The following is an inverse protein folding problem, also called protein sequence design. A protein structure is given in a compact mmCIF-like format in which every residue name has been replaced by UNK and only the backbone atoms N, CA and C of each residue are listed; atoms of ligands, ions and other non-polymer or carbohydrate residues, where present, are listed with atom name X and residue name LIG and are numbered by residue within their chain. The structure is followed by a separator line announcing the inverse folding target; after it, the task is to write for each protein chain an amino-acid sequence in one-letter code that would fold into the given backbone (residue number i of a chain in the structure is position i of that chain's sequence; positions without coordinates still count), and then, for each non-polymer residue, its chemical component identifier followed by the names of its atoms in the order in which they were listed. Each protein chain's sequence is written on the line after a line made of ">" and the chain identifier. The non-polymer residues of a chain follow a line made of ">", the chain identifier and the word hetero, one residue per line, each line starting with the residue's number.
data_IF_726048429453
#
_entry.id   IF_726048429453
#
_cell.length_a   1.000
_cell.length_b   1.000
_cell.length_c   1.000
_cell.angle_alpha   90.00
_cell.angle_beta   90.00
_cell.angle_gamma   90.00
#
_symmetry.space_group_name_H-M   'P 1'
#
loop_
_entity.id
_entity.type
_entity.pdbx_description
1 polymer ?
#
# COMPACT_ATOMS: atom_id res chain seq x y z
N UNK A 1 15.91 8.35 68.52
CA UNK A 1 16.11 8.54 66.96
C UNK A 1 16.10 7.61 66.27
N UNK A 2 14.73 8.02 65.78
CA UNK A 2 13.30 8.01 65.41
C UNK A 2 13.36 7.54 63.59
N UNK A 3 14.11 6.67 63.24
CA UNK A 3 13.94 5.91 61.74
C UNK A 3 12.85 6.62 61.00
N UNK A 4 12.75 7.11 59.83
CA UNK A 4 11.49 7.10 59.13
C UNK A 4 12.18 6.13 57.72
N UNK A 5 11.21 5.10 57.51
CA UNK A 5 11.32 4.47 55.82
C UNK A 5 10.53 5.29 54.83
N UNK A 6 10.96 5.81 54.11
CA UNK A 6 10.75 5.90 52.97
C UNK A 6 9.94 4.82 51.88
N UNK A 7 8.96 4.77 51.65
CA UNK A 7 8.06 4.27 50.99
C UNK A 7 8.42 4.36 49.64
N UNK A 8 8.79 3.84 48.53
CA UNK A 8 9.37 3.96 47.34
C UNK A 8 7.41 3.00 46.29
N UNK A 9 7.08 3.52 46.28
CA UNK A 9 5.58 3.55 45.68
C UNK A 9 6.33 3.06 43.85
N UNK A 10 6.26 2.30 43.74
CA UNK A 10 6.78 1.56 42.35
C UNK A 10 5.67 2.16 41.03
N UNK A 11 5.15 2.85 40.78
CA UNK A 11 4.98 3.10 39.23
C UNK A 11 4.19 1.70 38.81
N UNK A 12 3.49 1.11 38.92
CA UNK A 12 3.09 -0.17 37.80
C UNK A 12 2.61 0.39 36.68
N UNK A 13 3.23 0.20 35.65
CA UNK A 13 3.08 1.12 34.40
C UNK A 13 1.70 0.03 33.56
N UNK A 14 0.41 0.18 33.44
CA UNK A 14 -0.75 -0.31 32.62
C UNK A 14 -0.52 -0.67 31.46
N UNK A 15 -0.40 -2.09 31.30
CA UNK A 15 -0.14 -2.63 29.77
C UNK A 15 -1.35 -1.35 28.80
N UNK A 16 -0.46 -0.94 27.66
CA UNK A 16 -1.33 -0.08 26.67
C UNK A 16 -1.72 -1.21 25.81
N UNK A 17 -3.23 -1.26 25.63
CA UNK A 17 -4.16 -2.01 25.19
C UNK A 17 -3.55 -2.34 23.81
N UNK A 18 -3.24 -3.66 23.15
CA UNK A 18 -2.94 -4.25 22.24
C UNK A 18 -3.59 -3.65 20.89
N UNK A 19 -2.60 -2.69 20.18
CA UNK A 19 -3.01 -2.10 19.37
C UNK A 19 -4.32 -3.18 18.16
N UNK A 20 -5.05 -3.06 17.89
CA UNK A 20 -5.83 -4.18 16.93
C UNK A 20 -4.95 -4.53 15.50
N UNK A 21 -4.38 -5.16 15.28
CA UNK A 21 -3.94 -4.99 13.49
C UNK A 21 -4.25 -4.26 12.84
N UNK A 22 -4.21 -3.29 12.22
CA UNK A 22 -4.99 -2.82 11.55
C UNK A 22 -5.67 -3.02 9.90
N UNK A 23 -6.77 -2.89 10.28
CA UNK A 23 -7.39 -3.53 8.64
C UNK A 23 -6.66 -2.89 7.73
N UNK A 24 -6.83 -3.02 6.29
CA UNK A 24 -6.51 -2.63 4.66
C UNK A 24 -6.94 -1.08 5.07
N UNK A 25 -5.72 -0.37 4.73
CA UNK A 25 -5.96 1.24 4.77
C UNK A 25 -6.72 1.51 3.25
N UNK A 26 -7.45 2.16 3.23
CA UNK A 26 -7.26 3.41 1.78
C UNK A 26 -6.57 4.88 1.40
N UNK A 27 -5.74 5.27 0.87
CA UNK A 27 -5.27 6.03 0.83
C UNK A 27 -6.16 6.80 -0.21
N UNK A 28 -6.50 8.19 0.15
CA UNK A 28 -7.29 9.31 -0.95
C UNK A 28 -6.84 10.83 -0.76
N UNK A 29 -6.80 10.36 -2.21
CA UNK A 29 -6.17 12.13 -2.90
C UNK A 29 -7.20 13.08 -2.33
N UNK A 30 -6.67 14.18 -1.58
CA UNK A 30 -7.47 15.39 -1.51
C UNK A 30 -7.25 16.37 -2.50
N UNK A 31 -7.61 15.98 -3.45
CA UNK A 31 -7.62 17.06 -4.41
C UNK A 31 -7.58 18.96 -4.36
N UNK A 32 -8.12 19.41 -3.51
CA UNK A 32 -8.40 20.73 -2.73
C UNK A 32 -7.20 21.00 -1.40
N UNK A 33 -7.01 20.05 -0.69
CA UNK A 33 -5.91 20.03 0.26
C UNK A 33 -4.56 19.70 0.53
N UNK A 34 -4.00 19.10 -0.91
CA UNK A 34 -2.71 19.09 -1.34
C UNK A 34 -1.89 17.98 -0.44
N UNK A 35 -3.10 16.97 0.01
CA UNK A 35 -2.59 15.90 1.06
C UNK A 35 -3.19 14.57 0.61
N UNK A 36 -3.01 13.43 1.20
CA UNK A 36 -3.52 12.19 0.74
C UNK A 36 -4.34 11.99 2.53
N UNK A 37 -5.48 11.40 2.62
CA UNK A 37 -5.97 10.71 3.82
C UNK A 37 -5.77 9.36 3.89
N UNK A 38 -5.25 8.94 5.00
CA UNK A 38 -5.50 7.18 5.04
C UNK A 38 -6.53 7.20 5.82
N UNK A 39 -7.34 5.75 5.21
CA UNK A 39 -8.88 5.74 6.10
C UNK A 39 -8.74 4.44 6.18
N UNK A 40 -8.83 3.82 7.60
CA UNK A 40 -8.96 2.68 8.34
C UNK A 40 -10.15 1.82 7.61
N UNK A 41 -10.22 1.06 7.01
CA UNK A 41 -11.47 0.63 6.11
C UNK A 41 -12.29 -0.59 7.23
N UNK A 42 -11.72 -0.41 8.32
CA UNK A 42 -13.10 -1.58 9.06
C UNK A 42 -13.37 -0.36 10.00
N UNK A 43 -13.06 0.61 10.15
CA UNK A 43 -13.88 1.72 11.13
C UNK A 43 -14.73 2.50 10.24
N UNK A 44 -13.75 2.76 9.29
CA UNK A 44 -14.60 3.95 8.30
C UNK A 44 -14.09 5.41 9.13
N UNK A 45 -12.30 5.11 9.39
CA UNK A 45 -12.35 6.91 10.11
C UNK A 45 -10.92 7.04 8.96
N UNK A 46 -10.85 8.21 9.06
CA UNK A 46 -9.48 8.54 8.96
C UNK A 46 -8.56 8.64 9.79
N UNK A 47 -7.08 8.34 9.62
CA UNK A 47 -6.13 7.70 11.24
C UNK A 47 -5.26 8.90 11.24
N UNK A 48 -4.78 9.49 9.32
CA UNK A 48 -3.63 10.24 8.84
C UNK A 48 -4.09 10.89 8.04
N UNK A 49 -2.95 12.06 7.66
CA UNK A 49 -3.32 13.12 6.81
C UNK A 49 -1.64 13.38 6.64
N UNK A 50 -1.30 12.98 5.12
CA UNK A 50 -0.13 13.25 4.62
C UNK A 50 -0.15 14.51 4.00
N UNK A 51 0.87 15.56 3.87
CA UNK A 51 1.13 16.64 2.86
C UNK A 51 1.70 15.81 1.43
N UNK A 52 1.41 16.03 0.25
CA UNK A 52 1.86 15.65 -0.84
C UNK A 52 2.05 16.98 -1.45
N UNK A 53 2.76 16.49 -3.09
CA UNK A 53 2.33 18.23 -4.06
C UNK A 53 1.13 18.21 -4.17
N UNK A 54 1.11 19.52 -5.01
CA UNK A 54 -0.71 20.34 -5.49
C UNK A 54 -1.06 19.74 -6.17
N UNK A 55 -2.52 19.48 -5.73
CA UNK A 55 -3.41 19.14 -6.67
C UNK A 55 -3.74 17.47 -6.81
N UNK A 56 -3.51 16.67 -5.70
CA UNK A 56 -3.28 15.47 -5.84
C UNK A 56 -4.31 14.34 -6.16
N UNK A 57 -4.04 13.83 -7.61
CA UNK A 57 -5.26 13.28 -8.59
C UNK A 57 -5.62 11.82 -7.86
N UNK A 58 -4.17 10.82 -8.56
CA UNK A 58 -4.39 9.31 -8.72
C UNK A 58 -3.40 9.23 -7.59
N UNK A 59 -4.03 7.51 -7.33
CA UNK A 59 -3.14 6.73 -6.22
C UNK A 59 -3.43 5.20 -6.67
N UNK A 60 -1.92 4.70 -6.37
CA UNK A 60 -2.03 3.57 -6.87
C UNK A 60 -0.85 2.92 -5.79
N UNK A 61 -1.16 1.45 -5.40
CA UNK A 61 -0.22 1.34 -4.62
C UNK A 61 0.28 -0.01 -4.70
N UNK A 62 1.77 -0.40 -4.90
CA UNK A 62 2.33 -1.48 -4.73
C UNK A 62 2.90 -1.95 -3.62
N UNK A 63 1.95 -2.90 -3.30
CA UNK A 63 1.30 -3.29 -2.06
C UNK A 63 2.62 -4.69 -1.71
N UNK A 64 3.58 -5.24 -2.91
CA UNK A 64 4.91 -5.94 -2.54
C UNK A 64 5.90 -5.18 -2.10
N UNK A 65 5.76 -3.79 -2.20
CA UNK A 65 6.89 -2.38 -2.03
C UNK A 65 6.64 -1.62 -0.67
N UNK A 66 5.49 -2.16 -0.15
CA UNK A 66 4.71 -0.78 1.12
C UNK A 66 4.68 0.75 0.73
N UNK A 67 4.29 0.72 -1.13
CA UNK A 67 4.48 1.85 -1.38
C UNK A 67 3.17 2.45 -2.23
N UNK A 68 2.93 3.63 -1.42
CA UNK A 68 1.51 4.40 -2.72
C UNK A 68 2.48 5.25 -3.53
N UNK A 69 2.15 5.66 -5.27
CA UNK A 69 2.24 6.36 -5.74
C UNK A 69 1.17 7.26 -6.07
N UNK A 70 1.49 8.27 -5.70
CA UNK A 70 0.57 9.87 -5.52
C UNK A 70 0.53 11.04 -7.17
N UNK A 71 0.16 10.85 -7.87
CA UNK A 71 0.05 11.95 -9.03
C UNK A 71 0.02 13.33 -8.32
N UNK A 72 1.11 14.29 -8.37
CA UNK A 72 0.60 15.81 -8.31
C UNK A 72 0.13 16.65 -9.29
N UNK A 73 -0.93 16.80 -10.01
CA UNK A 73 -1.16 17.50 -10.70
C UNK A 73 -1.05 18.79 -11.43
N UNK A 74 -0.43 19.88 -10.46
CA UNK A 74 -0.42 20.65 -10.82
C UNK A 74 1.25 21.38 -10.35
N UNK A 75 2.32 20.30 -10.31
CA UNK A 75 3.77 19.99 -10.34
C UNK A 75 4.31 19.38 -10.82
N UNK A 76 3.66 18.40 -11.40
CA UNK A 76 4.30 17.82 -12.63
C UNK A 76 5.14 16.75 -12.06
N UNK A 77 4.95 16.26 -10.40
CA UNK A 77 5.47 15.37 -10.00
C UNK A 77 4.71 13.78 -9.45
N UNK A 78 4.95 13.21 -9.06
CA UNK A 78 4.49 11.97 -8.13
C UNK A 78 5.20 12.05 -6.78
N UNK A 79 4.45 11.51 -6.10
CA UNK A 79 5.02 11.23 -4.64
C UNK A 79 4.87 10.20 -4.25
N UNK A 80 5.98 9.79 -3.28
CA UNK A 80 6.20 7.67 -3.28
C UNK A 80 6.21 8.11 -1.59
N UNK A 81 4.91 7.67 -0.93
CA UNK A 81 4.74 7.47 0.12
C UNK A 81 4.64 5.98 0.69
N UNK A 82 5.52 6.04 2.03
CA UNK A 82 5.50 4.80 2.50
C UNK A 82 4.36 4.14 3.22
N UNK A 83 4.10 3.09 2.91
CA UNK A 83 2.53 2.97 3.24
C UNK A 83 2.47 2.30 4.66
N UNK A 84 3.59 1.52 5.79
CA UNK A 84 3.66 1.36 6.91
C UNK A 84 4.33 2.38 8.09
N UNK A 85 5.12 3.68 7.57
CA UNK A 85 5.30 4.87 8.20
C UNK A 85 4.59 6.04 7.70
N UNK A 86 3.65 6.25 7.11
CA UNK A 86 2.72 6.77 6.15
C UNK A 86 3.70 8.63 5.88
N UNK A 87 4.43 8.03 5.75
CA UNK A 87 6.09 9.47 5.39
C UNK A 87 6.13 9.27 3.51
N UNK A 88 6.49 10.64 3.02
CA UNK A 88 6.64 10.32 1.56
C UNK A 88 8.24 10.64 1.65
N UNK A 89 8.45 9.50 1.22
CA UNK A 89 9.91 9.09 0.67
C UNK A 89 10.82 9.69 -0.52
N UNK A 90 9.76 9.98 -1.47
CA UNK A 90 10.66 10.70 -2.87
C UNK A 90 9.52 11.08 -4.01
N UNK A 91 10.19 12.46 -4.48
CA UNK A 91 8.98 12.94 -5.22
C UNK A 91 9.59 12.84 -6.45
N UNK A 92 8.80 12.15 -7.65
CA UNK A 92 9.79 11.68 -8.98
C UNK A 92 9.01 12.94 -9.97
N UNK A 93 9.59 13.88 -10.60
CA UNK A 93 9.30 14.70 -11.68
C UNK A 93 8.89 13.51 -12.95
N UNK A 94 7.83 14.26 -13.58
CA UNK A 94 6.88 13.53 -14.41
C UNK A 94 6.74 14.22 -15.86
N UNK A 95 5.67 14.43 -16.35
CA UNK A 95 5.15 15.03 -17.50
C UNK A 95 4.39 15.63 -16.85
N UNK A 96 3.54 16.85 -17.75
CA UNK A 96 2.55 17.92 -17.21
C UNK A 96 1.34 17.31 -17.22
N UNK A 97 0.78 18.14 -15.82
CA UNK A 97 -0.93 17.55 -15.44
C UNK A 97 -0.80 15.94 -14.86
N UNK A 98 0.00 15.24 -14.55
CA UNK A 98 -0.26 14.11 -14.38
C UNK A 98 -1.42 13.88 -13.69
N UNK A 99 -2.11 12.62 -14.21
CA UNK A 99 -3.94 12.44 -13.91
C UNK A 99 -3.76 11.11 -12.68
N UNK A 100 -3.52 10.06 -13.98
CA UNK A 100 -4.37 8.72 -13.06
C UNK A 100 -2.54 8.49 -13.04
N UNK A 101 -2.30 7.19 -11.99
CA UNK A 101 -1.37 6.37 -12.07
C UNK A 101 -1.09 5.20 -11.53
N UNK A 102 -0.31 4.05 -12.56
CA UNK A 102 -0.84 2.44 -12.45
C UNK A 102 0.25 1.73 -11.98
N UNK A 103 0.60 0.74 -11.04
CA UNK A 103 1.63 0.16 -10.98
C UNK A 103 1.62 -1.58 -11.34
N UNK A 104 2.78 -1.66 -12.07
CA UNK A 104 2.28 -3.23 -12.46
C UNK A 104 2.15 -4.41 -11.67
N UNK A 105 1.46 -5.74 -11.76
CA UNK A 105 1.75 -6.31 -10.52
C UNK A 105 2.86 -6.99 -9.70
N UNK A 106 4.10 -7.13 -10.68
CA UNK A 106 5.25 -7.40 -10.04
C UNK A 106 5.51 -5.70 -8.98
N UNK A 107 4.77 -5.24 -9.03
CA UNK A 107 5.85 -3.89 -8.54
C UNK A 107 6.66 -2.83 -8.97
N UNK A 108 6.96 -3.93 -10.28
CA UNK A 108 8.59 -2.87 -10.67
C UNK A 108 8.57 -1.47 -11.47
N UNK A 109 6.98 -1.82 -11.75
CA UNK A 109 7.16 -0.21 -12.71
C UNK A 109 5.83 0.62 -12.36
N UNK A 110 5.59 1.85 -12.31
CA UNK A 110 4.25 2.20 -12.68
C UNK A 110 4.16 3.03 -13.37
N UNK A 111 3.15 3.61 -14.35
CA UNK A 111 2.97 4.29 -15.30
C UNK A 111 1.79 5.33 -15.11
N UNK A 112 2.35 6.48 -15.74
CA UNK A 112 1.87 7.95 -15.18
C UNK A 112 1.23 8.15 -16.12
N UNK A 113 -0.33 8.99 -16.50
CA UNK A 113 -0.66 9.35 -17.54
C UNK A 113 -0.61 10.96 -17.28
N UNK A 114 0.18 11.46 -18.25
CA UNK A 114 0.67 12.79 -18.47
C UNK A 114 -0.42 13.62 -19.19
N UNK A 115 -1.65 14.39 -18.76
CA UNK A 115 -2.85 14.73 -19.61
C UNK A 115 -2.70 16.10 -19.93
N UNK A 116 -1.48 16.74 -19.95
CA UNK A 116 -0.77 18.23 -20.15
C UNK A 116 0.01 18.07 -21.42
N UNK A 117 -0.24 16.72 -22.28
CA UNK A 117 0.50 16.32 -23.23
C UNK A 117 -0.54 14.89 -23.83
N UNK A 118 0.79 14.54 -24.15
CA UNK A 118 0.54 13.27 -25.22
C UNK A 118 1.39 12.23 -24.77
N UNK A 119 2.19 12.18 -23.32
CA UNK A 119 2.87 10.97 -23.15
C UNK A 119 2.42 10.23 -21.80
N UNK A 120 2.89 9.22 -21.50
CA UNK A 120 3.34 8.34 -20.60
C UNK A 120 4.13 8.12 -19.64
N UNK A 121 4.33 8.39 -18.52
CA UNK A 121 6.24 8.71 -17.87
C UNK A 121 6.09 7.10 -17.06
N UNK A 122 7.32 6.19 -17.11
CA UNK A 122 7.35 4.98 -16.62
C UNK A 122 8.45 5.27 -15.54
N UNK A 123 7.83 5.17 -14.50
CA UNK A 123 8.67 5.49 -12.98
C UNK A 123 9.54 3.54 -12.44
N UNK A 124 10.99 3.57 -12.85
CA UNK A 124 11.17 2.39 -11.96
C UNK A 124 11.51 2.23 -10.49
N UNK A 125 10.24 1.32 -9.45
CA UNK A 125 9.67 1.88 -8.11
C UNK A 125 11.12 1.12 -8.04
N UNK A 126 11.68 0.52 -8.03
CA UNK A 126 13.14 0.60 -7.29
C UNK A 126 14.06 1.98 -6.55
N UNK A 127 13.92 2.34 -7.68
CA UNK A 127 14.94 3.57 -8.37
C UNK A 127 13.92 4.91 -8.04
N UNK A 128 12.57 4.86 -7.81
CA UNK A 128 11.89 6.03 -8.14
C UNK A 128 12.57 7.43 -9.46
N UNK A 129 12.39 6.69 -10.32
CA UNK A 129 13.20 7.53 -11.71
C UNK A 129 12.50 7.25 -12.87
N UNK A 130 12.21 8.25 -13.48
CA UNK A 130 11.46 7.97 -14.74
C UNK A 130 12.29 7.03 -15.61
N UNK A 131 12.19 5.87 -16.09
CA UNK A 131 13.24 5.36 -17.41
C UNK A 131 12.65 5.15 -18.55
N UNK A 132 11.54 5.59 -18.78
CA UNK A 132 11.02 5.62 -20.07
C UNK A 132 9.65 6.54 -20.01
N UNK A 133 9.41 7.49 -21.30
CA UNK A 133 8.52 8.38 -21.61
C UNK A 133 7.92 7.66 -22.75
N UNK A 134 7.06 6.86 -22.98
CA UNK A 134 5.56 6.86 -24.31
C UNK A 134 4.93 7.48 -24.84
N UNK A 135 4.87 7.75 -25.85
CA UNK A 135 4.34 8.77 -26.93
C UNK A 135 2.77 8.13 -26.88
N UNK A 136 1.95 8.36 -26.48
CA UNK A 136 0.18 7.57 -26.48
C UNK A 136 -0.27 8.86 -27.25
N UNK A 137 -1.72 9.28 -27.21
CA UNK A 137 -2.76 10.06 -28.02
C UNK A 137 -2.81 11.19 -26.59
N UNK A 138 -3.74 11.99 -27.37
CA UNK A 138 -3.59 13.08 -26.98
C UNK A 138 -4.58 13.38 -25.79
N UNK A 139 -4.34 13.91 -24.15
CA UNK A 139 -4.41 14.35 -22.98
C UNK A 139 -5.19 12.98 -22.65
N UNK A 140 -3.74 11.99 -22.15
CA UNK A 140 -3.78 11.02 -21.79
C UNK A 140 -4.92 11.25 -20.17
N UNK A 141 -5.50 10.40 -20.09
CA UNK A 141 -5.85 10.41 -18.61
C UNK A 141 -5.98 9.04 -17.61
N UNK A 142 -7.04 7.98 -18.01
CA UNK A 142 -6.75 6.85 -17.05
C UNK A 142 -5.51 5.52 -17.32
N UNK A 143 -5.35 5.23 -16.96
CA UNK A 143 -4.31 4.01 -17.20
C UNK A 143 -4.76 3.35 -15.94
N UNK A 144 -4.69 1.61 -16.89
CA UNK A 144 -4.72 0.61 -15.99
C UNK A 144 -3.54 -0.74 -16.91
N UNK A 145 -3.21 -1.36 -15.52
CA UNK A 145 -2.61 -2.77 -15.97
C UNK A 145 -3.06 -4.05 -16.18
N UNK A 146 -2.84 -4.37 -17.34
CA UNK A 146 -3.25 -6.20 -17.37
C UNK A 146 -3.13 -6.74 -16.21
N UNK A 147 -3.51 -8.35 -15.84
CA UNK A 147 -3.37 -8.74 -14.84
C UNK A 147 -2.06 -9.68 -14.88
N UNK A 148 -2.16 -10.10 -16.40
CA UNK A 148 -0.91 -10.65 -16.63
C UNK A 148 0.77 -9.47 -16.48
N UNK A 149 0.47 -8.42 -16.28
CA UNK A 149 1.44 -7.00 -16.44
C UNK A 149 1.99 -6.87 -17.76
N UNK A 150 1.32 -7.57 -18.83
CA UNK A 150 2.01 -6.97 -20.10
C UNK A 150 1.81 -6.28 -21.16
N UNK A 151 0.27 -5.61 -20.42
CA UNK A 151 -0.39 -4.34 -21.44
C UNK A 151 -0.61 -3.01 -20.40
N UNK A 152 -0.41 -1.71 -20.74
CA UNK A 152 -0.98 -1.17 -19.89
C UNK A 152 -2.07 -0.18 -21.11
N UNK A 153 -3.09 -0.27 -20.72
CA UNK A 153 -4.13 0.72 -21.50
C UNK A 153 -4.27 1.92 -21.07
N UNK A 154 -4.33 3.40 -22.17
CA UNK A 154 -4.12 4.28 -21.08
C UNK A 154 -5.63 5.15 -22.32
N UNK A 155 -6.43 5.55 -21.38
CA UNK A 155 -7.76 6.02 -22.14
C UNK A 155 -6.59 7.28 -22.79
N UNK A 156 -7.07 7.97 -24.18
CA UNK A 156 -6.50 9.44 -24.76
C UNK A 156 -8.00 9.88 -24.55
N UNK A 157 -8.01 11.42 -23.75
CA UNK A 157 -9.76 11.36 -23.33
C UNK A 157 -9.48 12.54 -24.74
N UNK A 158 -9.08 13.11 -25.65
CA UNK A 158 -9.40 14.55 -26.74
C UNK A 158 -8.74 13.52 -27.86
N UNK A 159 -8.22 12.60 -27.90
CA UNK A 159 -8.08 11.06 -29.05
C UNK A 159 -9.07 10.72 -29.28
N UNK A 160 -10.18 10.23 -28.13
CA UNK A 160 -11.24 9.35 -28.09
C UNK A 160 -10.74 7.46 -28.23
N UNK A 161 -9.73 7.48 -28.20
CA UNK A 161 -9.34 6.29 -28.06
C UNK A 161 -8.52 5.61 -26.84
N UNK A 162 -8.53 4.46 -27.18
CA UNK A 162 -6.88 3.43 -25.60
C UNK A 162 -5.81 3.56 -26.25
N UNK A 163 -4.81 4.01 -26.02
CA UNK A 163 -3.31 3.16 -26.13
C UNK A 163 -3.45 1.98 -25.84
N UNK A 164 -2.99 1.14 -26.61
CA UNK A 164 -2.32 -0.04 -25.51
C UNK A 164 -0.87 -0.27 -25.88
N UNK A 165 -0.20 -0.53 -24.26
CA UNK A 165 0.92 -0.36 -24.66
C UNK A 165 1.81 -1.65 -23.90
N UNK A 166 2.74 -2.10 -24.79
CA UNK A 166 3.55 -3.12 -24.27
C UNK A 166 4.27 -2.62 -23.20
N UNK A 167 4.39 -3.68 -22.14
CA UNK A 167 5.24 -2.71 -21.05
C UNK A 167 6.36 -3.35 -21.04
N UNK A 168 7.11 -4.37 -21.54
CA UNK A 168 8.06 -5.22 -21.79
C UNK A 168 9.12 -4.24 -22.91
N UNK A 169 8.30 -3.37 -23.96
CA UNK A 169 8.88 -2.66 -24.71
C UNK A 169 8.76 -1.04 -24.86
N UNK A 170 7.93 -0.64 -23.67
CA UNK A 170 7.32 0.42 -23.55
C UNK A 170 6.87 1.36 -24.91
N UNK A 171 5.61 0.64 -26.15
CA UNK A 171 5.85 0.95 -27.53
C UNK A 171 3.97 0.96 -27.23
N UNK A 172 3.72 1.17 -27.91
CA UNK A 172 2.04 1.36 -28.19
C UNK A 172 1.77 -0.12 -29.50
N UNK A 173 1.41 -0.83 -28.64
CA UNK A 173 1.17 -1.92 -29.98
C UNK A 173 -0.35 -1.40 -30.07
N UNK A 174 -1.09 -0.73 -30.07
CA UNK A 174 -2.50 -0.62 -30.70
C UNK A 174 -2.95 0.58 -30.23
N UNK A 175 -3.89 0.83 -31.36
CA UNK A 175 -4.79 2.13 -30.48
C UNK A 175 -6.04 1.75 -31.22
N UNK A 176 -6.78 1.83 -29.85
CA UNK A 176 -8.56 1.32 -30.25
C UNK A 176 -9.61 2.40 -29.80
N UNK A 177 -10.09 2.99 -31.45
CA UNK A 177 -11.41 3.97 -31.08
C UNK A 177 -12.42 3.07 -30.26
N UNK A 178 -12.51 4.39 -28.86
CA UNK A 178 -13.93 4.21 -28.70
C UNK A 178 -14.62 5.55 -28.41
N UNK A 179 -15.86 5.25 -27.38
CA UNK A 179 -16.81 6.40 -27.26
C UNK A 179 -16.12 8.12 -27.30
N UNK A 180 -16.59 9.63 -27.02
CA UNK A 180 -16.27 10.74 -26.92
C UNK A 180 -15.87 10.96 -25.70
N UNK A 181 -14.85 11.43 -25.17
CA UNK A 181 -13.88 11.88 -24.30
C UNK A 181 -13.39 10.75 -23.28
N UNK A 182 -12.77 9.69 -23.58
CA UNK A 182 -12.56 8.29 -22.36
C UNK A 182 -11.73 9.14 -21.30
N UNK A 183 -12.45 8.75 -19.98
CA UNK A 183 -11.77 9.04 -18.90
C UNK A 183 -11.26 7.80 -18.28
N UNK A 184 -12.16 7.39 -17.48
CA UNK A 184 -11.48 6.05 -16.75
C UNK A 184 -11.15 4.78 -17.72
N UNK A 185 -10.30 3.67 -17.29
CA UNK A 185 -10.30 2.64 -17.71
C UNK A 185 -9.76 1.48 -16.72
N UNK A 186 -10.85 0.19 -16.68
CA UNK A 186 -10.34 -0.99 -15.66
C UNK A 186 -10.03 -2.23 -16.55
N UNK A 187 -8.96 -3.21 -16.15
CA UNK A 187 -9.11 -4.54 -16.86
C UNK A 187 -9.88 -5.50 -15.79
N UNK A 188 -10.49 -6.16 -16.77
CA UNK A 188 -11.16 -7.18 -15.90
C UNK A 188 -9.80 -8.00 -15.18
N UNK A 189 -10.31 -8.78 -14.01
CA UNK A 189 -9.22 -9.52 -13.04
C UNK A 189 -9.01 -10.92 -14.28
N UNK A 190 -9.79 -11.43 -15.18
CA UNK A 190 -9.66 -12.33 -15.92
C UNK A 190 -8.51 -11.80 -17.00
N UNK A 191 -8.59 -10.90 -17.35
CA UNK A 191 -7.46 -9.85 -18.07
C UNK A 191 -8.19 -10.17 -19.82
N UNK A 192 -9.10 -10.61 -19.83
CA UNK A 192 -10.32 -10.66 -20.96
C UNK A 192 -10.63 -9.71 -21.73
N UNK A 193 -10.38 -8.62 -21.02
CA UNK A 193 -11.87 -7.52 -21.18
C UNK A 193 -11.64 -6.03 -20.77
N UNK A 194 -11.22 -4.67 -21.24
CA UNK A 194 -11.06 -3.66 -20.13
C UNK A 194 -12.67 -2.92 -20.49
N UNK A 195 -13.05 -2.19 -19.71
CA UNK A 195 -13.99 -1.52 -19.57
C UNK A 195 -13.27 -0.09 -19.55
N UNK A 196 -13.84 0.77 -20.63
CA UNK A 196 -13.46 2.42 -21.36
C UNK A 196 -15.11 3.14 -20.09
N UNK A 197 -14.91 4.19 -19.66
CA UNK A 197 -15.67 5.25 -19.90
C UNK A 197 -15.62 6.29 -20.49
N UNK A 198 -16.69 6.87 -21.15
CA UNK A 198 -16.72 7.47 -22.41
C UNK A 198 -17.52 9.28 -21.79
N UNK A 199 -16.79 10.14 -21.40
CA UNK A 199 -17.40 10.69 -20.50
C UNK A 199 -18.43 11.68 -21.28
N UNK A 200 -18.21 12.22 -22.37
CA UNK A 200 -18.98 12.92 -23.85
C UNK A 200 -19.88 11.76 -24.26
N UNK A 201 -20.29 10.73 -23.85
CA UNK A 201 -20.74 9.78 -24.84
C UNK A 201 -21.70 8.71 -23.82
N UNK A 202 -21.49 9.37 -22.55
CA UNK A 202 -22.73 8.80 -21.35
C UNK A 202 -22.74 7.13 -21.75
N UNK A 203 -21.02 6.78 -21.57
CA UNK A 203 -21.57 5.09 -22.17
C UNK A 203 -20.03 4.53 -21.94
N UNK A 204 -19.77 3.39 -21.29
CA UNK A 204 -18.76 2.29 -21.37
C UNK A 204 -19.04 1.57 -22.65
N UNK A 205 -17.42 1.73 -22.74
CA UNK A 205 -16.91 0.52 -24.17
C UNK A 205 -16.26 -0.64 -23.44
N UNK A 206 -16.32 -1.42 -24.07
CA UNK A 206 -15.89 -3.29 -23.42
C UNK A 206 -14.66 -3.28 -24.96
N UNK A 207 -13.84 -3.22 -24.08
CA UNK A 207 -12.36 -3.37 -25.48
C UNK A 207 -12.50 -5.20 -25.43
N UNK A 208 -12.30 -6.17 -26.33
CA UNK A 208 -11.48 -7.01 -25.95
C UNK A 208 -10.33 -7.07 -26.16
N UNK A 209 -9.03 -7.53 -25.27
CA UNK A 209 -7.59 -7.58 -25.18
C UNK A 209 -7.53 -8.52 -25.61
N UNK A 210 -7.65 -9.59 -26.31
CA UNK A 210 -6.96 -10.33 -27.50
C UNK A 210 -7.14 -9.77 -28.86
N UNK A 211 -8.24 -8.92 -29.05
CA UNK A 211 -8.34 -8.37 -30.00
C UNK A 211 -7.81 -6.95 -30.62
N UNK A 212 -7.87 -6.19 -29.16
CA UNK A 212 -8.29 -4.80 -29.12
C UNK A 212 -9.18 -4.24 -30.28
N UNK A 213 -10.55 -4.83 -30.19
CA UNK A 213 -11.28 -4.16 -30.52
C UNK A 213 -12.73 -3.87 -29.48
N UNK A 214 -13.39 -3.07 -29.48
CA UNK A 214 -14.89 -2.62 -28.84
C UNK A 214 -15.89 -3.93 -29.40
N UNK A 215 -15.78 -4.34 -28.18
CA UNK A 215 -17.02 -5.94 -28.43
C UNK A 215 -18.31 -5.23 -27.81
N UNK A 216 -18.69 -4.45 -27.20
CA UNK A 216 -19.66 -3.43 -26.66
C UNK A 216 -19.92 -2.54 -26.16
N UNK A 217 -21.00 -1.31 -26.54
CA UNK A 217 -21.01 -0.40 -25.66
C UNK A 217 -22.42 -0.74 -24.85
N UNK A 218 -22.08 0.09 -23.48
CA UNK A 218 -23.18 0.01 -22.72
C UNK A 218 -23.33 1.26 -22.23
N UNK A 219 -24.90 1.95 -22.44
CA UNK A 219 -24.94 2.93 -21.92
C UNK A 219 -24.90 2.97 -20.25
N UNK A 220 -24.85 4.11 -19.83
CA UNK A 220 -24.98 4.51 -18.49
C UNK A 220 -25.54 5.42 -18.21
N UNK A 221 -25.41 6.92 -19.01
CA UNK A 221 -25.85 7.59 -18.43
C UNK A 221 -24.81 8.45 -18.04
N UNK A 222 -25.25 10.04 -17.94
CA UNK A 222 -24.42 10.92 -16.84
C UNK A 222 -22.88 11.25 -16.48
N UNK A 223 -22.50 11.47 -17.78
CA UNK A 223 -20.87 11.69 -17.82
C UNK A 223 -20.13 10.64 -17.05
N UNK A 224 -19.99 9.35 -16.74
CA UNK A 224 -18.89 8.31 -16.28
C UNK A 224 -17.33 8.83 -15.90
N UNK A 225 -17.18 8.84 -15.37
CA UNK A 225 -15.27 9.46 -14.95
C UNK A 225 -14.70 8.34 -14.51
N UNK A 226 -15.07 7.14 -13.46
CA UNK A 226 -14.33 6.33 -13.25
C UNK A 226 -14.72 4.69 -13.42
N UNK A 227 -14.21 3.58 -13.58
CA UNK A 227 -14.75 2.43 -13.41
C UNK A 227 -14.17 1.23 -12.63
N UNK A 228 -14.24 0.67 -12.01
CA UNK A 228 -13.55 -0.79 -11.32
C UNK A 228 -14.69 -1.94 -11.38
N UNK A 229 -13.59 -2.94 -11.62
CA UNK A 229 -14.44 -4.14 -10.85
C UNK A 229 -14.15 -4.83 -9.64
N UNK A 230 -15.41 -5.53 -9.26
CA UNK A 230 -15.42 -6.70 -8.06
C UNK A 230 -14.31 -7.32 -8.02
N UNK A 231 -13.42 -8.04 -7.29
CA UNK A 231 -12.35 -8.80 -7.22
C UNK A 231 -12.99 -9.99 -7.97
N UNK A 232 -13.77 -10.10 -8.24
CA UNK A 232 -14.28 -11.86 -8.33
C UNK A 232 -14.71 -11.57 -10.39
N UNK A 233 -14.69 -10.57 -10.90
CA UNK A 233 -14.93 -10.21 -12.41
C UNK A 233 -16.15 -9.99 -12.46
N UNK A 234 -17.14 -10.31 -11.66
CA UNK A 234 -18.99 -10.37 -11.99
C UNK A 234 -19.57 -9.22 -11.82
N UNK A 235 -18.61 -8.09 -11.44
CA UNK A 235 -19.64 -7.08 -11.75
C UNK A 235 -18.38 -5.61 -11.67
N UNK A 236 -19.17 -5.08 -12.68
CA UNK A 236 -18.32 -3.76 -12.59
C UNK A 236 -19.27 -2.34 -12.13
N UNK A 237 -18.35 -1.05 -11.28
CA UNK A 237 -19.13 -0.23 -10.67
C UNK A 237 -18.21 1.22 -11.37
N UNK A 238 -19.41 1.89 -11.86
CA UNK A 238 -19.07 3.28 -12.55
C UNK A 238 -19.54 4.56 -11.96
N UNK A 239 -18.78 5.07 -11.30
CA UNK A 239 -18.98 6.94 -11.01
C UNK A 239 -19.66 7.35 -11.97
N UNK A 240 -20.45 8.05 -11.86
CA UNK A 240 -21.62 9.22 -12.52
C UNK A 240 -21.65 10.12 -12.04
N UNK A 241 -20.91 11.23 -12.45
CA UNK A 241 -20.30 12.25 -11.80
C UNK A 241 -21.94 13.26 -11.63
N UNK A 242 -22.52 13.25 -13.43
CA UNK A 242 -23.17 14.51 -13.08
C UNK A 242 -24.53 13.55 -12.82
N UNK A 243 -24.13 12.59 -12.43
CA UNK A 243 -25.93 11.56 -11.89
C UNK A 243 -26.09 11.63 -10.48
N UNK A 244 -24.63 11.83 -9.59
CA UNK A 244 -24.33 11.73 -8.17
C UNK A 244 -25.13 10.11 -7.89
N UNK A 245 -24.44 9.59 -8.43
CA UNK A 245 -24.44 7.43 -8.79
C UNK A 245 -23.37 6.90 -8.91
N UNK A 246 -23.42 5.56 -8.70
CA UNK A 246 -23.05 4.70 -8.93
C UNK A 246 -23.53 3.53 -10.01
N UNK A 247 -22.88 3.01 -10.67
CA UNK A 247 -23.88 1.93 -11.70
C UNK A 247 -23.42 0.96 -11.86
N UNK A 248 -23.86 -0.26 -11.23
CA UNK A 248 -23.42 -1.42 -11.47
C UNK A 248 -23.70 -2.49 -12.65
N UNK A 249 -22.77 -2.90 -13.34
CA UNK A 249 -22.92 -3.69 -14.55
C UNK A 249 -23.03 -5.02 -14.22
N UNK A 250 -23.43 -5.91 -14.37
CA UNK A 250 -23.33 -7.39 -14.65
C UNK A 250 -22.71 -7.69 -15.89
N UNK A 251 -21.16 -8.81 -15.54
CA UNK A 251 -20.03 -8.30 -16.55
C UNK A 251 -20.50 -9.32 -17.95
N UNK A 252 -21.42 -10.49 -17.62
CA UNK A 252 -22.08 -11.37 -18.64
C UNK A 252 -23.01 -11.10 -18.95
N UNK A 253 -24.05 -10.34 -18.54
CA UNK A 253 -24.79 -9.59 -19.32
C UNK A 253 -24.34 -8.31 -20.00
N UNK A 254 -23.46 -7.70 -19.46
CA UNK A 254 -23.07 -6.30 -20.20
C UNK A 254 -24.21 -5.68 -19.92
N UNK A 255 -25.41 -5.51 -18.69
CA UNK A 255 -26.48 -4.70 -18.55
C UNK A 255 -26.09 -3.94 -17.02
N UNK A 256 -26.64 -2.52 -17.29
CA UNK A 256 -26.92 -1.78 -15.84
C UNK A 256 -27.83 -2.75 -15.01
N UNK A 257 -27.87 -3.06 -13.51
CA UNK A 257 -28.58 -4.05 -13.05
C UNK A 257 -29.27 -3.14 -11.93
N UNK A 258 -28.24 -2.00 -10.99
CA UNK A 258 -28.70 -1.12 -10.07
C UNK A 258 -27.70 0.25 -10.18
N UNK A 259 -28.31 1.15 -9.89
CA UNK A 259 -27.95 2.70 -9.37
C UNK A 259 -28.08 2.72 -8.17
N UNK A 260 -27.06 3.39 -7.94
CA UNK A 260 -27.01 3.61 -6.15
C UNK A 260 -26.37 4.81 -5.89
N UNK A 261 -27.46 5.85 -5.52
CA UNK A 261 -27.48 6.94 -5.18
C UNK A 261 -25.92 7.21 -4.25
N UNK A 262 -25.03 8.25 -4.30
CA UNK A 262 -24.17 8.47 -3.53
C UNK A 262 -24.06 10.29 -3.00
N UNK A 263 -22.60 10.52 -2.81
CA UNK A 263 -22.91 11.66 -2.88
C UNK A 263 -22.39 12.94 -3.95
N UNK A 264 -22.06 13.77 -4.20
CA UNK A 264 -22.59 14.68 -5.44
C UNK A 264 -20.78 14.73 -5.94
N UNK A 265 -20.91 14.42 -7.13
CA UNK A 265 -19.81 14.85 -7.81
C UNK A 265 -18.62 13.65 -7.76
N UNK A 266 -19.45 11.89 -7.88
CA UNK A 266 -18.98 11.05 -7.78
C UNK A 266 -17.67 10.56 -8.96
N UNK A 267 -16.40 10.64 -8.72
CA UNK A 267 -15.24 11.40 -9.79
C UNK A 267 -14.34 9.92 -9.45
N UNK A 268 -14.59 9.55 -8.21
CA UNK A 268 -13.45 7.95 -8.59
C UNK A 268 -14.38 6.81 -7.91
N UNK A 269 -14.55 5.90 -8.30
CA UNK A 269 -14.86 5.00 -6.98
C UNK A 269 -13.80 3.13 -7.57
N UNK A 270 -13.90 2.40 -6.47
CA UNK A 270 -13.03 1.54 -5.95
C UNK A 270 -13.50 0.67 -5.17
N UNK A 271 -13.51 -0.81 -5.86
CA UNK A 271 -13.52 -1.73 -5.10
C UNK A 271 -12.58 -2.35 -3.89
N UNK A 272 -12.86 -2.66 -2.81
CA UNK A 272 -11.91 -3.15 -1.81
C UNK A 272 -11.17 -4.23 -2.31
N UNK A 273 -10.11 -4.85 -1.89
CA UNK A 273 -9.03 -5.86 -2.43
C UNK A 273 -9.88 -7.08 -1.83
N UNK A 274 -11.01 -7.05 -0.57
CA UNK A 274 -11.79 -8.33 -0.56
C UNK A 274 -13.05 -8.30 -0.80
N UNK A 275 -13.45 -7.39 -1.75
CA UNK A 275 -14.42 -7.40 -2.85
C UNK A 275 -15.97 -7.41 -1.52
N UNK A 276 -15.63 -6.92 0.09
CA UNK A 276 -16.62 -6.64 1.15
C UNK A 276 -17.79 -5.27 0.73
N UNK A 277 -16.48 -4.12 0.22
CA UNK A 277 -17.03 -2.73 0.16
C UNK A 277 -16.73 -2.06 -1.51
N UNK A 278 -17.51 -1.07 -1.56
CA UNK A 278 -17.09 -0.37 -3.02
C UNK A 278 -17.04 1.39 -2.34
N UNK A 279 -15.75 1.99 -2.83
CA UNK A 279 -16.29 3.21 -2.07
C UNK A 279 -16.37 3.99 -3.56
N UNK A 280 -16.88 5.14 -3.23
CA UNK A 280 -17.09 6.48 -4.44
C UNK A 280 -16.70 7.71 -3.90
N UNK A 281 -15.66 8.28 -4.11
CA UNK A 281 -15.36 9.79 -3.90
C UNK A 281 -16.09 10.38 -4.42
N UNK A 282 -16.29 11.57 -3.66
CA UNK A 282 -17.79 12.52 -4.17
C UNK A 282 -17.00 13.97 -3.65
N UNK A 283 -16.37 14.38 -4.81
CA UNK A 283 -15.56 15.64 -4.98
C UNK A 283 -16.17 17.05 -4.56
N UNK A 284 -17.11 16.93 -4.75
CA UNK A 284 -18.17 18.11 -4.44
C UNK A 284 -18.66 18.11 -3.26
N UNK A 285 -18.58 17.03 -2.62
CA UNK A 285 -19.59 16.37 -1.02
C UNK A 285 -18.33 16.53 -0.13
N UNK A 286 -17.23 16.54 -0.45
CA UNK A 286 -15.84 16.48 0.38
C UNK A 286 -15.82 15.09 1.23
N UNK A 287 -16.64 13.83 0.74
CA UNK A 287 -17.18 13.07 1.17
C UNK A 287 -16.62 11.44 0.54
N UNK A 288 -16.85 10.09 0.96
CA UNK A 288 -16.54 8.67 0.59
C UNK A 288 -17.56 7.69 0.71
N UNK A 289 -18.73 7.97 -0.19
CA UNK A 289 -20.02 7.07 0.10
C UNK A 289 -19.19 5.50 0.27
N UNK A 290 -19.70 4.76 0.89
CA UNK A 290 -19.09 3.12 1.21
C UNK A 290 -20.39 2.64 0.67
N UNK A 291 -20.30 1.76 0.05
CA UNK A 291 -21.80 0.83 -0.71
C UNK A 291 -21.21 -0.61 -0.75
N UNK A 292 -22.40 -1.53 0.19
CA UNK A 292 -22.16 -2.83 -0.03
C UNK A 292 -22.62 -3.66 -1.41
N UNK A 293 -21.58 -4.29 -2.17
CA UNK A 293 -22.23 -4.86 -2.81
C UNK A 293 -23.28 -6.08 -3.03
N UNK A 294 -23.05 -6.97 -1.99
CA UNK A 294 -24.66 -7.71 -1.81
C UNK A 294 -25.86 -7.01 -2.05
N UNK A 295 -25.92 -5.65 -1.33
CA UNK A 295 -27.38 -5.03 -1.85
C UNK A 295 -27.52 -3.97 -2.53
N UNK A 296 -26.75 -3.82 -2.95
CA UNK A 296 -25.92 -2.14 -3.76
C UNK A 296 -26.66 -0.69 -2.84
N UNK A 297 -26.94 -1.03 -2.26
CA UNK A 297 -27.13 0.60 -1.11
C UNK A 297 -25.55 0.96 -0.16
N UNK A 298 -25.36 2.37 0.03
CA UNK A 298 -24.41 3.07 0.62
C UNK A 298 -24.65 2.60 2.13
N UNK A 299 -24.25 1.88 2.62
CA UNK A 299 -23.89 1.93 4.64
C UNK A 299 -23.24 2.59 5.11
N UNK A 300 -22.78 3.47 4.58
CA UNK A 300 -21.83 4.85 5.65
C UNK A 300 -21.43 5.28 4.52
N UNK A 301 -20.97 7.01 5.25
CA UNK A 301 -20.87 8.17 4.33
C UNK A 301 -19.36 8.23 5.48
N UNK A 302 -17.73 8.68 4.74
CA UNK A 302 -16.80 8.69 5.44
C UNK A 302 -16.63 10.91 5.22
N UNK A 303 -16.47 11.45 6.50
CA UNK A 303 -16.26 12.79 5.80
C UNK A 303 -15.08 13.12 6.43
N UNK A 304 -14.65 14.09 6.29
CA UNK A 304 -13.41 14.99 6.12
C UNK A 304 -12.30 14.83 5.21
N UNK A 305 -12.68 14.54 4.07
CA UNK A 305 -11.58 15.17 3.10
C UNK A 305 -12.26 16.44 2.72
N UNK A 306 -11.12 16.73 1.71
CA UNK A 306 -11.15 18.39 0.97
C UNK A 306 -10.93 17.91 -0.62
N UNK A 307 -11.79 17.70 -1.11
CA UNK A 307 -12.07 17.13 -2.87
C UNK A 307 -11.62 15.61 -2.74
N UNK A 308 -11.69 14.67 -2.42
CA UNK A 308 -11.39 13.48 -2.08
C UNK A 308 -11.66 13.07 -3.80
N UNK A 309 -10.26 12.41 -4.53
CA UNK A 309 -10.35 12.35 -5.72
C UNK A 309 -10.29 11.24 -6.29
N UNK A 310 -8.44 10.49 -6.24
CA UNK A 310 -8.36 9.81 -6.55
C UNK A 310 -8.15 7.83 -4.89
N UNK A 311 -8.26 7.00 -5.19
CA UNK A 311 -8.29 6.24 -4.07
C UNK A 311 -7.75 4.57 -4.57
N UNK A 312 -6.48 4.09 -3.94
CA UNK A 312 -6.19 2.62 -3.33
C UNK A 312 -5.79 2.48 -2.29
N UNK A 313 -6.02 0.99 -2.45
CA UNK A 313 -6.36 0.22 -0.73
C UNK A 313 -5.03 -0.42 -0.82
N UNK A 314 -4.89 -0.50 0.43
CA UNK A 314 -3.28 -1.60 0.78
C UNK A 314 -4.14 -3.26 0.78
N UNK A 315 -3.57 -3.79 0.39
CA UNK A 315 -3.92 -5.50 0.91
C UNK A 315 -3.78 -6.05 2.15
N UNK A 316 -4.83 -6.41 3.04
CA UNK A 316 -4.60 -6.88 4.25
C UNK A 316 -4.10 -7.98 3.65
N UNK A 317 -3.20 -8.53 4.47
CA UNK A 317 -2.38 -10.21 4.54
C UNK A 317 -3.43 -11.05 4.34
N UNK A 318 -3.56 -12.19 3.36
CA UNK A 318 -4.53 -12.51 3.07
C UNK A 318 -4.82 -13.63 4.26
N UNK A 319 -6.37 -14.02 4.18
CA UNK A 319 -6.82 -14.59 5.40
C UNK A 319 -5.84 -15.66 4.95
N UNK A 320 -4.93 -16.73 6.09
CA UNK A 320 -4.36 -17.96 5.99
C UNK A 320 -2.79 -17.20 5.92
N UNK A 321 -2.05 -16.16 5.62
CA UNK A 321 -1.17 -15.99 6.03
C UNK A 321 -0.66 -15.09 7.46
N UNK A 322 0.63 -15.54 7.72
CA UNK A 322 1.11 -14.87 8.86
C UNK A 322 2.12 -14.33 8.50
N UNK A 323 2.35 -12.41 8.83
CA UNK A 323 2.79 -11.90 8.97
C UNK A 323 3.94 -11.51 9.77
N UNK A 324 5.60 -11.78 10.17
CA UNK A 324 6.21 -11.50 11.54
C UNK A 324 7.33 -10.27 11.09
N UNK A 325 6.13 -9.24 12.00
CA UNK A 325 7.43 -7.95 12.39
C UNK A 325 8.40 -8.85 13.26
N UNK A 326 9.48 -8.25 13.18
CA UNK A 326 10.52 -8.07 13.77
C UNK A 326 11.27 -7.18 14.87
N UNK A 327 11.54 -7.17 15.93
CA UNK A 327 12.01 -5.89 16.32
C UNK A 327 13.03 -6.59 17.46
N UNK A 328 14.01 -5.85 17.44
CA UNK A 328 15.14 -6.05 18.66
C UNK A 328 15.51 -4.88 19.20
N UNK A 329 15.82 -5.25 20.90
CA UNK A 329 15.93 -4.29 21.80
C UNK A 329 17.24 -4.52 22.26
N UNK A 330 17.69 -3.78 22.96
CA UNK A 330 18.97 -3.91 23.78
C UNK A 330 18.97 -3.05 25.27
N UNK A 331 19.53 -3.93 26.21
CA UNK A 331 19.83 -3.22 27.19
C UNK A 331 21.20 -3.48 27.69
N UNK A 332 21.97 -2.84 27.98
CA UNK A 332 23.01 -2.64 28.58
C UNK A 332 23.18 -3.45 30.25
N UNK A 333 24.00 -4.70 30.73
CA UNK A 333 24.56 -4.93 32.15
C UNK A 333 25.79 -4.25 32.47
N UNK A 334 26.27 -3.70 33.37
CA UNK A 334 27.44 -2.94 33.72
C UNK A 334 28.02 -3.50 34.94
N UNK A 335 28.97 -3.94 34.82
CA UNK A 335 29.50 -4.83 36.01
C UNK A 335 31.12 -4.74 35.70
N UNK A 336 31.84 -4.74 37.17
CA UNK A 336 33.42 -3.86 36.44
C UNK A 336 34.05 -5.90 36.51
N UNK A 337 32.99 -6.89 36.59
CA UNK A 337 33.60 -8.32 36.39
C UNK A 337 33.02 -8.75 34.86
N UNK A 338 32.26 -8.59 34.47
CA UNK A 338 31.10 -9.68 33.56
C UNK A 338 30.40 -8.72 32.89
N UNK A 339 30.60 -7.07 31.93
CA UNK A 339 29.54 -6.49 31.50
C UNK A 339 29.02 -6.87 30.24
N UNK A 340 27.60 -6.94 30.15
CA UNK A 340 27.31 -7.50 28.91
C UNK A 340 26.05 -6.54 28.41
N UNK A 341 26.06 -7.24 27.64
CA UNK A 341 24.62 -6.24 26.28
C UNK A 341 23.58 -7.78 26.53
N UNK A 342 22.48 -7.21 26.87
CA UNK A 342 21.22 -8.54 26.82
C UNK A 342 20.39 -7.81 25.46
N UNK A 343 20.55 -8.51 24.62
CA UNK A 343 19.43 -8.44 23.13
C UNK A 343 18.05 -8.90 23.26
N UNK A 344 17.22 -8.62 23.20
CA UNK A 344 15.78 -9.24 22.96
C UNK A 344 15.34 -9.25 21.59
N UNK A 345 14.78 -9.81 21.13
CA UNK A 345 14.44 -10.28 20.09
C UNK A 345 13.03 -10.77 19.82
N UNK A 346 12.34 -9.98 19.42
CA UNK A 346 10.86 -9.92 19.03
C UNK A 346 10.28 -10.53 17.98
N UNK A 347 9.69 -11.62 17.15
CA UNK A 347 8.44 -11.93 16.78
C UNK A 347 7.00 -11.85 16.50
N UNK A 348 6.30 -10.26 16.16
CA UNK A 348 5.16 -10.38 16.45
C UNK A 348 4.39 -10.80 14.84
N UNK A 349 3.33 -11.58 15.35
CA UNK A 349 2.86 -11.46 14.00
C UNK A 349 1.67 -11.25 14.05
N UNK A 350 1.49 -9.97 13.24
CA UNK A 350 0.53 -8.96 12.54
C UNK A 350 -0.28 -9.61 11.61
N UNK A 351 -0.03 -10.22 11.11
CA UNK A 351 -0.83 -10.96 10.55
C UNK A 351 -2.01 -12.19 10.89
N UNK A 352 -2.91 -12.31 10.03
CA UNK A 352 -4.90 -12.87 10.25
C UNK A 352 -4.30 -14.42 10.59
N UNK A 353 -3.30 -15.11 10.05
CA UNK A 353 -2.95 -16.32 10.32
C UNK A 353 -1.72 -16.86 11.31
N UNK A 354 -2.26 -17.89 12.18
CA UNK A 354 -1.33 -18.68 13.17
C UNK A 354 0.02 -18.74 12.21
N UNK A 355 1.24 -18.16 12.73
CA UNK A 355 2.69 -18.53 12.29
C UNK A 355 2.84 -19.54 12.49
N UNK A 356 2.79 -21.14 12.27
CA UNK A 356 3.22 -22.36 12.52
C UNK A 356 4.25 -22.55 13.13
N UNK A 357 5.99 -21.42 12.78
CA UNK A 357 6.87 -21.38 12.99
C UNK A 357 7.39 -20.02 12.53
N UNK A 358 8.72 -19.59 12.58
CA UNK A 358 9.27 -18.79 12.50
C UNK A 358 10.99 -18.93 13.09
N UNK A 359 11.30 -18.23 11.87
CA UNK A 359 13.17 -18.54 12.60
C UNK A 359 14.03 -17.06 11.92
N UNK A 360 14.02 -16.34 13.10
CA UNK A 360 15.03 -14.95 13.08
C UNK A 360 16.67 -15.27 13.53
N UNK A 361 17.30 -14.95 12.75
CA UNK A 361 18.34 -14.66 12.60
C UNK A 361 19.56 -13.35 13.63
N UNK A 362 19.75 -13.33 14.10
CA UNK A 362 20.46 -12.15 14.44
C UNK A 362 22.06 -11.91 14.26
N UNK A 363 22.74 -11.48 13.45
CA UNK A 363 23.96 -10.75 12.80
C UNK A 363 24.78 -9.90 14.22
N UNK A 364 26.12 -10.35 14.75
CA UNK A 364 26.68 -9.87 15.63
C UNK A 364 28.00 -9.09 15.23
N UNK A 365 28.64 -8.22 15.38
CA UNK A 365 29.63 -7.63 14.95
C UNK A 365 30.51 -8.37 14.90
N UNK A 366 31.65 -8.43 14.37
CA UNK A 366 33.07 -9.16 13.88
C UNK A 366 33.47 -9.38 15.65
N UNK A 367 34.10 -10.98 16.02
CA UNK A 367 34.17 -11.33 17.42
C UNK A 367 33.76 -11.05 18.04
N UNK A 368 32.68 -10.73 18.40
CA UNK A 368 31.64 -10.96 19.10
C UNK A 368 31.00 -12.45 19.45
N UNK A 369 30.72 -13.15 20.12
CA UNK A 369 29.84 -14.07 20.86
C UNK A 369 28.59 -14.03 21.60
N UNK A 370 27.90 -14.81 21.47
CA UNK A 370 26.69 -14.65 21.86
C UNK A 370 26.93 -15.83 23.53
N UNK A 371 26.13 -15.43 24.35
CA UNK A 371 26.14 -16.21 25.37
C UNK A 371 24.52 -16.79 26.17
N UNK A 372 24.01 -17.06 27.22
CA UNK A 372 23.12 -17.25 27.80
C UNK A 372 21.91 -16.93 27.07
N UNK A 373 21.60 -18.35 26.18
CA UNK A 373 20.65 -18.17 25.01
C UNK A 373 19.36 -18.96 25.35
N UNK A 374 18.27 -18.28 24.80
CA UNK A 374 16.94 -18.65 25.42
C UNK A 374 16.71 -20.20 24.47
N UNK A 375 15.97 -21.02 24.87
CA UNK A 375 15.89 -22.07 24.74
C UNK A 375 14.63 -22.01 23.17
N UNK A 376 15.58 -22.82 22.24
CA UNK A 376 15.20 -22.47 21.08
C UNK A 376 16.11 -21.59 20.23
N UNK A 377 16.80 -21.06 20.59
CA UNK A 377 18.45 -20.17 20.00
C UNK A 377 19.75 -20.88 19.87
N UNK A 378 20.14 -20.99 19.19
CA UNK A 378 21.41 -21.34 18.70
C UNK A 378 22.53 -20.37 18.26
N UNK A 379 23.50 -20.41 18.81
CA UNK A 379 25.06 -19.36 18.15
C UNK A 379 25.98 -20.03 17.42
N UNK A 380 26.13 -19.60 16.18
CA UNK A 380 27.45 -19.99 15.29
C UNK A 380 28.30 -18.86 14.80
N UNK A 381 29.27 -18.89 15.45
CA UNK A 381 30.42 -17.27 15.05
C UNK A 381 29.70 -16.35 15.56
N UNK A 382 28.97 -15.36 14.57
CA UNK A 382 28.83 -13.92 14.96
C UNK A 382 27.20 -14.35 14.40
N UNK A 383 26.57 -15.19 14.40
CA UNK A 383 25.09 -15.30 13.86
C UNK A 383 24.74 -16.14 15.04
N UNK A 384 23.49 -15.66 15.25
CA UNK A 384 22.51 -15.93 16.53
C UNK A 384 21.04 -16.51 15.53
N UNK A 385 20.75 -17.77 15.92
CA UNK A 385 19.29 -18.42 15.14
C UNK A 385 18.67 -18.58 16.30
N UNK A 386 17.23 -17.64 16.35
CA UNK A 386 16.16 -18.16 16.99
C UNK A 386 14.85 -18.95 16.41
N UNK A 387 14.58 -20.02 16.91
CA UNK A 387 13.45 -20.89 16.18
C UNK A 387 12.16 -20.43 17.28
N UNK A 388 11.17 -19.88 16.59
CA UNK A 388 10.17 -19.74 17.29
C UNK A 388 8.65 -20.71 16.57
N UNK A 389 8.11 -21.68 17.53
CA UNK A 389 6.97 -21.84 17.83
C UNK A 389 5.32 -21.17 17.22
N UNK A 390 4.53 -22.42 17.61
CA UNK A 390 3.17 -21.21 16.83
C UNK A 390 3.08 -20.15 17.65
N UNK A 391 3.14 -18.55 16.99
CA UNK A 391 2.62 -17.35 16.92
C UNK A 391 1.24 -17.09 16.35
N UNK A 392 0.46 -17.60 17.43
CA UNK A 392 -0.98 -16.71 17.15
C UNK A 392 -0.93 -15.40 16.41
N UNK A 393 -2.26 -14.60 15.75
CA UNK A 393 -2.69 -13.50 15.18
C UNK A 393 -2.01 -12.52 16.46
N UNK A 394 -1.84 -11.22 15.90
CA UNK A 394 -1.98 -10.36 16.57
C UNK A 394 -1.19 -10.54 18.05
N UNK A 395 -0.29 -11.66 18.31
CA UNK A 395 0.32 -11.72 19.42
C UNK A 395 1.83 -11.47 18.90
N UNK A 396 2.98 -11.83 20.08
CA UNK A 396 4.46 -11.38 20.07
C UNK A 396 4.86 -12.58 20.92
N UNK A 397 6.40 -13.27 20.37
CA UNK A 397 7.29 -13.70 21.55
C UNK A 397 8.21 -13.83 21.61
N UNK A 398 9.26 -13.34 22.80
CA UNK A 398 9.80 -12.91 22.95
C UNK A 398 11.45 -14.15 23.34
N UNK A 399 12.37 -13.50 22.34
CA UNK A 399 13.81 -14.43 22.89
C UNK A 399 15.09 -13.52 23.44
N UNK A 400 16.05 -13.95 24.08
CA UNK A 400 16.70 -13.07 24.36
C UNK A 400 18.40 -14.05 24.23
N UNK A 401 19.80 -13.22 24.46
CA UNK A 401 21.23 -13.70 24.46
C UNK A 401 21.33 -12.69 24.88
N UNK A 402 22.92 -12.99 25.49
CA UNK A 402 23.45 -11.80 25.72
C UNK A 402 24.85 -12.20 24.99
N UNK A 403 25.24 -10.92 25.03
CA UNK A 403 26.73 -10.33 24.49
C UNK A 403 27.54 -9.81 25.65
N UNK A 404 29.02 -10.62 25.94
CA UNK A 404 29.65 -10.18 27.02
C UNK A 404 30.86 -9.35 26.07
N UNK A 405 30.82 -8.13 26.47
CA UNK A 405 32.03 -7.15 26.57
C UNK A 405 33.05 -7.29 27.25
N UNK A 406 33.92 -6.99 26.08
CA UNK A 406 35.52 -7.07 26.53
C UNK A 406 36.17 -5.98 26.78
N UNK A 407 37.12 -6.16 27.29
CA UNK A 407 38.20 -4.68 27.75
C UNK A 407 38.17 -4.04 26.61
N UNK A 408 38.64 -4.42 25.28
CA UNK A 408 38.72 -3.51 23.96
C UNK A 408 37.91 -3.51 22.96
N UNK A 409 36.20 -3.43 23.81
CA UNK A 409 35.47 -3.00 23.16
C UNK A 409 34.90 -1.69 22.97
N UNK A 410 35.22 -0.86 22.19
CA UNK A 410 34.93 0.83 22.64
C UNK A 410 34.42 0.99 21.24
N UNK A 411 33.17 1.74 21.19
CA UNK A 411 32.83 2.04 19.71
C UNK A 411 31.25 1.63 19.46
N UNK A 412 30.98 1.58 18.31
CA UNK A 412 29.62 0.82 17.99
C UNK A 412 29.73 -0.52 18.07
N UNK A 413 28.45 -1.03 18.44
CA UNK A 413 28.14 -2.54 18.28
C UNK A 413 26.86 -2.42 18.24
N UNK A 414 26.52 -2.87 16.91
CA UNK A 414 25.55 -3.01 15.74
C UNK A 414 24.82 -4.20 15.89
N UNK A 415 23.71 -4.60 15.90
CA UNK A 415 23.49 -5.67 15.74
C UNK A 415 22.09 -5.84 14.98
N UNK A 416 21.85 -6.28 14.04
CA UNK A 416 21.05 -7.00 12.71
C UNK A 416 19.96 -8.00 12.60
N UNK A 417 18.98 -8.33 13.26
CA UNK A 417 17.91 -8.90 13.32
C UNK A 417 17.52 -9.12 11.83
N UNK A 418 17.12 -10.39 11.36
CA UNK A 418 16.19 -10.64 9.98
C UNK A 418 15.86 -11.75 10.21
N UNK A 419 14.14 -12.20 9.88
CA UNK A 419 13.37 -13.13 9.73
C UNK A 419 14.09 -13.98 8.36
N UNK A 420 14.53 -15.23 8.18
CA UNK A 420 14.86 -16.03 7.45
C UNK A 420 13.67 -17.02 7.05
N UNK A 421 12.79 -17.26 7.92
CA UNK A 421 11.77 -18.27 7.46
C UNK A 421 10.75 -18.12 8.52
N UNK A 422 9.19 -18.35 7.81
CA UNK A 422 8.45 -18.50 8.43
C UNK A 422 7.26 -19.46 7.57
N UNK A 423 6.50 -20.53 8.55
CA UNK A 423 5.37 -21.36 8.01
C UNK A 423 3.99 -20.68 8.18
N UNK A 424 2.91 -20.22 7.63
CA UNK A 424 2.99 -20.07 6.32
C UNK A 424 4.09 -18.72 5.91
N UNK A 425 4.39 -18.73 4.71
CA UNK A 425 5.61 -17.92 4.22
C UNK A 425 4.68 -16.43 4.38
N UNK A 426 5.93 -15.60 4.71
CA UNK A 426 5.01 -14.41 5.19
C UNK A 426 5.34 -13.29 3.56
N UNK A 427 4.07 -12.61 4.11
CA UNK A 427 4.08 -12.15 2.76
C UNK A 427 4.81 -10.58 2.72
N UNK A 428 5.20 -10.00 3.98
CA UNK A 428 5.70 -8.51 3.67
C UNK A 428 7.26 -8.63 3.92
N UNK A 429 8.14 -9.03 3.48
CA UNK A 429 9.49 -9.20 4.16
C UNK A 429 10.12 -7.53 4.41
N UNK A 430 9.78 -6.74 4.17
CA UNK A 430 10.09 -5.26 4.52
C UNK A 430 10.18 -4.79 5.73
N UNK A 431 9.41 -5.72 7.00
CA UNK A 431 9.12 -6.01 8.22
C UNK A 431 10.06 -6.84 9.33
N UNK A 432 10.75 -7.73 7.99
CA UNK A 432 11.75 -8.92 8.81
C UNK A 432 12.74 -8.09 9.08
N UNK A 433 12.77 -6.84 9.44
CA UNK A 433 13.97 -6.95 9.65
C UNK A 433 14.07 -5.59 10.52
N UNK A 434 15.21 -5.57 11.65
CA UNK A 434 15.28 -5.21 12.77
C UNK A 434 16.68 -4.81 13.22
N UNK A 435 16.75 -3.09 13.92
CA UNK A 435 18.78 -3.47 14.09
C UNK A 435 18.65 -2.17 15.32
N UNK A 436 19.81 -2.64 16.36
CA UNK A 436 19.80 -1.91 17.12
C UNK A 436 21.13 -1.41 17.65
N UNK A 437 21.95 -0.29 17.54
CA UNK A 437 23.33 -0.33 18.16
C UNK A 437 23.28 0.58 19.27
N UNK A 438 24.29 0.05 20.36
CA UNK A 438 24.87 0.20 21.38
C UNK A 438 26.18 0.95 21.07
N UNK A 439 26.80 2.07 21.80
CA UNK A 439 27.56 2.64 21.82
C UNK A 439 28.28 2.50 23.31
N UNK A 440 29.59 1.50 23.06
CA UNK A 440 30.69 1.45 24.25
C UNK A 440 31.34 2.82 24.41
N UNK A 441 31.34 3.35 25.26
CA UNK A 441 32.39 4.37 25.60
C UNK A 441 33.71 3.96 26.36
N UNK A 442 33.28 2.77 27.41
CA UNK A 442 34.54 2.24 28.40
C UNK A 442 33.44 0.99 28.50
N UNK A 443 34.50 -0.31 29.51
CA UNK A 443 34.13 -0.98 29.89
C UNK A 443 32.81 -1.21 31.18
N UNK A 444 32.66 0.05 31.55
CA UNK A 444 31.64 0.59 32.42
C UNK A 444 30.67 1.51 31.95
N UNK A 445 30.35 1.85 30.77
CA UNK A 445 29.91 3.09 30.33
C UNK A 445 29.13 2.58 28.26
N UNK A 446 28.17 1.69 28.78
CA UNK A 446 27.10 1.42 27.86
C UNK A 446 26.25 2.12 27.30
N UNK A 447 25.97 2.71 26.14
CA UNK A 447 24.09 3.29 26.00
C UNK A 447 23.51 2.45 24.74
N UNK A 448 22.78 2.26 25.19
CA UNK A 448 21.92 1.70 23.84
C UNK A 448 20.52 2.69 23.57
N UNK A 449 19.95 2.94 22.77
CA UNK A 449 18.52 3.42 22.18
C UNK A 449 17.43 2.94 23.09
#
# INVERSE_FOLDING_TARGET
>A
MTGTTLAVAGLVALPTPAQAAAGPSAYVANFHGDTVSVVDTSTKTITDTITVGNSPVGVAIAAADERAYVTNFDEATVSVINTDTDAVTATVPVGSNPLNVAVTPSGSRAYVANSGGTTVSVIDTATNSVTATVQVGEAPNGVAISPSGTSAYVTNNNGNSVSVVDTATNTVSATVPVGAAPAGVAVSPSGDSAYVTNNNSDSVSVVDTATNTVSATIPVGGSPNSVTFAPSGSRAYVADRSSGDVKVIDTATRAVTATVAVGDGPVRVEADPSGTAVYAANIEDDTVSVIAPGTNTVTDTIAGFTGPYGMAFTTAPSAGQADIDVNLTARPYLSILVPYVTYTLTANNTGPATATSATVTAKLPRGARATNLSPGCSASGTTVTCEYASIPPSTSTSKTFRVPLHLLTLGPVKVTAQRTASTPVDPTPTNDTASVTCTAISIILVTCP
#
